data_IF_401197413297
#
_entry.id   IF_401197413297
#
_cell.length_a   1.000
_cell.length_b   1.000
_cell.length_c   1.000
_cell.angle_alpha   90.00
_cell.angle_beta   90.00
_cell.angle_gamma   90.00
#
_symmetry.space_group_name_H-M   'P 1'
#
loop_
_entity.id
_entity.type
_entity.pdbx_description
1 polymer ?
#
# COMPACT_ATOMS: atom_id res chain seq x y z
N UNK A 1 36.42 17.16 -75.18
CA UNK A 1 36.53 15.70 -75.45
C UNK A 1 36.53 15.20 -73.94
N UNK A 2 35.24 14.73 -74.03
CA UNK A 2 33.97 14.52 -74.40
C UNK A 2 33.03 14.44 -73.27
N UNK A 3 32.02 15.44 -73.32
CA UNK A 3 30.70 15.18 -72.32
C UNK A 3 30.04 14.27 -72.30
N UNK A 4 29.45 13.93 -71.22
CA UNK A 4 28.67 12.95 -71.17
C UNK A 4 27.20 13.38 -70.33
N UNK A 5 25.70 13.08 -70.79
CA UNK A 5 24.42 14.27 -70.30
C UNK A 5 24.29 13.79 -68.94
N UNK A 6 23.64 14.94 -68.12
CA UNK A 6 22.79 14.83 -67.24
C UNK A 6 21.19 14.25 -67.33
N UNK A 7 20.95 12.69 -67.12
CA UNK A 7 19.62 12.19 -66.98
C UNK A 7 19.15 12.51 -65.55
N UNK A 8 17.71 13.55 -65.83
CA UNK A 8 16.96 14.62 -64.50
C UNK A 8 16.17 13.18 -64.41
N UNK A 9 15.88 11.93 -63.42
CA UNK A 9 14.86 11.45 -62.83
C UNK A 9 14.20 11.89 -61.85
N UNK A 10 13.10 12.77 -62.81
CA UNK A 10 11.99 12.90 -61.78
C UNK A 10 11.05 11.82 -61.38
N UNK A 11 11.56 11.22 -60.16
CA UNK A 11 10.96 10.55 -59.12
C UNK A 11 9.68 10.92 -58.54
N UNK A 12 8.31 11.13 -58.87
CA UNK A 12 7.51 11.33 -58.20
C UNK A 12 7.17 10.02 -57.08
N UNK A 13 7.45 10.95 -55.72
CA UNK A 13 7.17 10.00 -54.63
C UNK A 13 6.10 10.86 -54.12
N UNK A 14 5.20 9.42 -54.50
CA UNK A 14 3.33 9.70 -53.75
C UNK A 14 3.32 9.04 -52.29
N UNK A 15 3.73 10.51 -51.57
CA UNK A 15 3.58 10.52 -50.45
C UNK A 15 1.96 9.62 -50.10
N UNK A 16 1.63 8.51 -50.05
CA UNK A 16 1.02 7.66 -49.27
C UNK A 16 0.89 8.23 -48.11
N UNK A 17 0.16 8.85 -47.31
CA UNK A 17 -0.50 9.58 -45.92
C UNK A 17 -1.41 8.37 -45.65
N UNK A 18 -0.79 7.71 -45.30
CA UNK A 18 -1.89 6.43 -44.43
C UNK A 18 -2.30 7.28 -43.05
N UNK A 19 -3.53 7.99 -43.90
CA UNK A 19 -4.85 8.18 -42.95
C UNK A 19 -5.11 7.33 -41.70
N UNK A 20 -4.28 6.98 -40.95
CA UNK A 20 -4.90 5.91 -39.70
C UNK A 20 -6.07 6.49 -38.82
N UNK A 21 -7.06 6.73 -39.90
CA UNK A 21 -8.52 6.40 -39.18
C UNK A 21 -8.09 5.86 -38.12
N UNK A 22 -8.28 6.53 -37.14
CA UNK A 22 -8.29 5.71 -35.34
C UNK A 22 -10.10 5.31 -35.61
N UNK A 23 -10.18 4.00 -36.07
CA UNK A 23 -11.44 3.29 -35.58
C UNK A 23 -11.47 3.98 -33.97
N UNK A 24 -13.06 4.50 -34.02
CA UNK A 24 -13.60 4.53 -32.47
C UNK A 24 -13.21 3.37 -31.89
N UNK A 25 -12.93 3.19 -30.67
CA UNK A 25 -12.94 1.93 -30.57
C UNK A 25 -14.05 1.53 -29.80
N UNK A 26 -14.46 0.58 -29.93
CA UNK A 26 -16.09 0.67 -29.78
C UNK A 26 -16.11 0.49 -27.41
N UNK A 27 -17.12 1.38 -27.36
CA UNK A 27 -17.29 1.30 -26.04
C UNK A 27 -17.82 -0.05 -25.39
N UNK A 28 -17.46 -0.24 -24.02
CA UNK A 28 -17.64 -1.20 -23.55
C UNK A 28 -19.30 -1.78 -23.73
N UNK A 29 -19.77 -3.09 -24.54
CA UNK A 29 -21.57 -3.33 -24.61
C UNK A 29 -21.80 -4.55 -23.40
N UNK A 30 -21.03 -4.69 -22.82
CA UNK A 30 -21.05 -5.85 -22.18
C UNK A 30 -20.64 -5.46 -20.66
N UNK A 31 -21.11 -6.07 -19.53
CA UNK A 31 -20.92 -6.58 -18.51
C UNK A 31 -21.11 -7.77 -18.02
N UNK A 32 -19.83 -8.91 -18.02
CA UNK A 32 -20.45 -9.85 -17.55
C UNK A 32 -19.76 -10.42 -16.16
N UNK A 33 -20.84 -10.99 -15.11
CA UNK A 33 -20.12 -11.29 -14.09
C UNK A 33 -20.15 -13.09 -13.92
N UNK A 34 -18.77 -13.72 -13.35
CA UNK A 34 -18.57 -15.13 -13.79
C UNK A 34 -18.91 -15.24 -11.85
N UNK A 35 -19.54 -16.73 -12.08
CA UNK A 35 -20.15 -16.77 -10.66
C UNK A 35 -19.14 -17.75 -9.62
N UNK A 36 -18.78 -17.87 -8.22
CA UNK A 36 -18.41 -18.62 -7.72
C UNK A 36 -18.90 -19.89 -7.92
N UNK A 37 -18.48 -21.07 -7.61
CA UNK A 37 -19.04 -22.11 -7.59
C UNK A 37 -20.20 -22.55 -8.94
N UNK A 38 -20.52 -21.91 -9.73
CA UNK A 38 -21.15 -22.23 -11.01
C UNK A 38 -20.39 -22.20 -12.06
N UNK A 39 -20.45 -23.08 -13.12
CA UNK A 39 -19.99 -22.56 -14.10
C UNK A 39 -20.56 -21.70 -15.12
N UNK A 40 -21.29 -20.98 -14.39
CA UNK A 40 -22.10 -19.91 -15.05
C UNK A 40 -21.97 -18.32 -14.96
N UNK A 41 -22.35 -17.51 -15.85
CA UNK A 41 -21.85 -16.10 -15.94
C UNK A 41 -23.14 -15.31 -16.56
N UNK A 42 -23.62 -14.20 -15.37
CA UNK A 42 -24.62 -13.28 -15.58
C UNK A 42 -23.72 -12.28 -16.66
N UNK A 43 -24.45 -12.14 -17.34
CA UNK A 43 -24.24 -10.56 -18.68
C UNK A 43 -25.38 -9.86 -18.78
N UNK A 44 -25.01 -8.56 -18.34
CA UNK A 44 -25.40 -7.89 -18.39
C UNK A 44 -25.32 -6.56 -20.36
N UNK A 45 -26.25 -6.54 -20.85
CA UNK A 45 -25.99 -5.82 -22.37
C UNK A 45 -26.41 -3.86 -21.54
N UNK A 46 -25.50 -3.05 -22.29
CA UNK A 46 -25.29 -2.02 -21.54
C UNK A 46 -25.32 -1.20 -23.13
N UNK A 47 -25.60 -1.30 -23.71
CA UNK A 47 -25.76 -0.90 -25.03
C UNK A 47 -27.43 -0.40 -24.83
N UNK A 48 -28.05 -1.09 -24.63
CA UNK A 48 -29.50 0.00 -24.56
C UNK A 48 -30.33 0.21 -23.45
N UNK A 49 -29.25 -0.12 -22.30
CA UNK A 49 -30.29 0.33 -20.89
C UNK A 49 -29.65 1.15 -20.11
N UNK A 50 -30.61 2.09 -20.31
CA UNK A 50 -30.23 4.05 -19.75
C UNK A 50 -30.43 3.87 -17.87
N UNK A 51 -31.00 2.93 -17.54
CA UNK A 51 -31.20 3.03 -16.19
C UNK A 51 -31.18 1.33 -15.84
N UNK A 52 -31.22 1.10 -14.65
CA UNK A 52 -31.13 -0.06 -13.74
C UNK A 52 -32.61 -0.93 -14.46
N UNK A 53 -33.60 -0.47 -14.26
CA UNK A 53 -35.11 -1.34 -14.89
C UNK A 53 -34.65 -2.10 -16.04
N UNK A 54 -34.15 -1.58 -17.28
CA UNK A 54 -34.14 -1.93 -18.44
C UNK A 54 -32.88 -2.49 -18.75
N UNK A 55 -31.87 -2.73 -17.65
CA UNK A 55 -30.62 -3.99 -17.63
C UNK A 55 -31.50 -5.38 -16.88
N UNK A 56 -32.40 -5.18 -16.03
CA UNK A 56 -32.68 -6.07 -15.69
C UNK A 56 -34.25 -6.28 -16.33
N UNK A 57 -35.03 -5.78 -17.21
CA UNK A 57 -35.94 -6.35 -18.21
C UNK A 57 -35.44 -7.26 -19.08
N UNK A 58 -34.11 -6.67 -19.80
CA UNK A 58 -32.58 -7.26 -20.75
C UNK A 58 -32.82 -8.57 -20.23
N UNK A 59 -32.43 -9.21 -18.87
CA UNK A 59 -32.11 -10.17 -18.28
C UNK A 59 -32.58 -11.34 -17.82
N UNK A 60 -33.04 -12.41 -18.51
CA UNK A 60 -34.33 -12.99 -17.50
C UNK A 60 -33.88 -13.96 -16.07
N UNK A 61 -32.58 -14.44 -15.87
CA UNK A 61 -32.13 -14.39 -14.84
C UNK A 61 -32.04 -13.18 -13.68
N UNK A 62 -31.56 -11.93 -13.81
CA UNK A 62 -31.71 -10.38 -13.28
C UNK A 62 -33.75 -10.69 -12.68
N UNK A 63 -34.19 -10.88 -13.33
CA UNK A 63 -35.93 -10.63 -13.01
C UNK A 63 -36.46 -11.21 -12.32
N UNK A 64 -36.21 -12.73 -12.46
CA UNK A 64 -36.12 -13.76 -11.51
C UNK A 64 -35.64 -13.80 -10.40
N UNK A 65 -34.48 -13.11 -10.14
CA UNK A 65 -33.63 -12.48 -8.98
C UNK A 65 -34.63 -11.41 -8.41
N UNK A 66 -34.82 -10.49 -9.39
CA UNK A 66 -35.39 -9.03 -8.58
C UNK A 66 -36.70 -9.55 -8.16
N UNK A 67 -37.74 -9.95 -8.48
CA UNK A 67 -38.51 -10.88 -8.39
C UNK A 67 -38.24 -11.34 -6.87
N UNK A 68 -37.90 -12.70 -6.86
CA UNK A 68 -37.74 -12.99 -5.39
C UNK A 68 -36.93 -12.12 -4.55
N UNK A 69 -36.41 -11.02 -4.60
CA UNK A 69 -35.78 -10.20 -3.89
C UNK A 69 -36.57 -8.77 -3.83
N UNK A 70 -37.62 -8.60 -4.17
CA UNK A 70 -38.74 -7.90 -3.89
C UNK A 70 -38.99 -6.75 -4.58
N UNK A 71 -37.98 -6.56 -5.65
CA UNK A 71 -37.26 -5.37 -6.28
C UNK A 71 -35.91 -5.04 -5.72
N UNK A 72 -35.14 -5.26 -4.35
CA UNK A 72 -34.32 -5.33 -4.39
C UNK A 72 -33.19 -5.00 -5.13
N UNK A 73 -32.22 -5.98 -6.04
CA UNK A 73 -31.26 -5.99 -7.31
C UNK A 73 -31.81 -4.94 -7.85
N UNK A 74 -32.97 -4.61 -8.59
CA UNK A 74 -33.13 -3.47 -9.05
C UNK A 74 -32.39 -2.06 -8.53
N UNK A 75 -32.88 -2.04 -6.99
CA UNK A 75 -32.55 -1.14 -6.18
C UNK A 75 -30.90 -0.92 -5.90
N UNK A 76 -30.09 -1.73 -5.82
CA UNK A 76 -28.90 -2.35 -5.90
C UNK A 76 -27.99 -1.91 -7.24
N UNK A 77 -28.31 -2.10 -8.69
CA UNK A 77 -27.59 -2.19 -9.71
C UNK A 77 -28.03 -0.98 -10.05
N UNK A 78 -29.20 -0.12 -9.71
CA UNK A 78 -29.37 1.21 -9.67
C UNK A 78 -28.54 1.85 -8.59
N UNK A 79 -28.41 2.13 -7.86
CA UNK A 79 -27.42 2.62 -6.69
C UNK A 79 -25.74 2.49 -7.13
N UNK A 80 -25.60 1.30 -7.84
CA UNK A 80 -24.19 1.31 -8.39
C UNK A 80 -23.82 1.91 -9.48
N UNK A 81 -24.87 1.57 -10.50
CA UNK A 81 -25.17 2.00 -11.56
C UNK A 81 -24.82 3.79 -11.83
N UNK A 82 -25.65 4.71 -10.92
CA UNK A 82 -25.46 6.42 -11.12
C UNK A 82 -24.90 6.65 -9.83
N UNK A 83 -24.04 6.01 -9.08
CA UNK A 83 -23.32 6.50 -8.14
C UNK A 83 -22.20 7.45 -8.49
N UNK A 84 -22.64 8.63 -8.03
CA UNK A 84 -21.68 9.66 -8.87
C UNK A 84 -19.89 9.42 -8.16
N UNK A 85 -19.25 9.83 -9.20
CA UNK A 85 -17.85 9.68 -8.97
C UNK A 85 -17.54 11.14 -8.52
N UNK A 86 -16.73 10.74 -7.59
CA UNK A 86 -15.91 12.30 -6.96
C UNK A 86 -15.37 12.97 -7.56
N UNK A 87 -15.30 14.31 -7.38
CA UNK A 87 -14.92 15.19 -8.72
C UNK A 87 -13.23 14.93 -8.62
N UNK A 88 -13.14 14.80 -7.19
CA UNK A 88 -11.50 14.79 -7.34
C UNK A 88 -11.08 13.11 -8.32
N UNK A 89 -11.39 12.39 -8.50
CA UNK A 89 -11.36 11.49 -9.15
C UNK A 89 -10.13 11.18 -10.65
N UNK A 90 -10.80 12.03 -11.15
CA UNK A 90 -10.55 12.30 -12.58
C UNK A 90 -8.56 12.93 -11.78
N UNK A 91 -8.52 13.60 -10.96
CA UNK A 91 -7.18 14.24 -10.76
C UNK A 91 -6.38 13.39 -10.03
N UNK A 92 -6.87 12.32 -9.66
CA UNK A 92 -7.01 11.11 -8.18
C UNK A 92 -5.72 10.44 -9.24
N UNK A 93 -6.20 10.04 -10.47
CA UNK A 93 -6.06 9.04 -11.50
C UNK A 93 -4.95 9.74 -12.25
N UNK A 94 -5.08 10.77 -12.56
CA UNK A 94 -3.79 11.43 -13.22
C UNK A 94 -2.77 11.55 -12.62
N UNK A 95 -2.81 12.12 -11.29
CA UNK A 95 -1.30 12.28 -10.44
C UNK A 95 -0.87 10.71 -10.26
N UNK A 96 -1.56 9.83 -10.26
CA UNK A 96 -1.13 8.19 -9.76
C UNK A 96 -0.70 7.73 -11.23
N UNK A 97 -0.72 8.37 -12.61
CA UNK A 97 -0.18 7.39 -13.64
C UNK A 97 1.01 7.43 -13.98
N UNK A 98 1.27 6.00 -13.81
CA UNK A 98 3.32 5.69 -13.79
C UNK A 98 3.57 5.76 -12.07
N UNK A 99 3.04 6.00 -11.42
CA UNK A 99 3.06 5.40 -9.83
C UNK A 99 3.32 4.09 -9.49
N UNK A 100 4.26 3.44 -9.10
CA UNK A 100 4.53 2.11 -8.68
C UNK A 100 3.42 1.41 -7.68
N UNK A 101 2.52 2.60 -6.69
CA UNK A 101 1.77 1.87 -6.20
C UNK A 101 0.35 1.64 -6.34
N UNK A 102 0.18 2.43 -7.45
CA UNK A 102 -1.20 2.99 -8.32
C UNK A 102 -1.27 1.37 -9.30
N UNK A 103 -0.33 1.10 -10.00
CA UNK A 103 0.58 0.29 -11.04
C UNK A 103 -0.20 -1.30 -10.24
N UNK A 104 0.51 -0.88 -9.01
CA UNK A 104 -0.15 -2.52 -8.28
C UNK A 104 -1.32 -3.13 -7.78
N UNK A 105 -1.96 -1.78 -7.90
CA UNK A 105 -3.39 -1.97 -7.73
C UNK A 105 -3.67 -2.08 -8.71
N UNK A 106 -3.95 -2.20 -9.90
CA UNK A 106 -4.19 -2.03 -11.44
C UNK A 106 -3.98 -3.50 -11.82
N UNK A 107 -2.75 -4.35 -11.15
CA UNK A 107 -2.23 -5.34 -11.68
C UNK A 107 -3.22 -6.43 -10.31
N UNK A 108 -3.35 -5.89 -9.44
CA UNK A 108 -4.39 -6.75 -8.50
C UNK A 108 -5.57 -6.69 -8.87
N UNK A 109 -6.13 -5.92 -9.61
CA UNK A 109 -7.18 -5.47 -9.84
C UNK A 109 -7.58 -6.31 -11.35
N UNK A 110 -6.86 -6.55 -12.27
CA UNK A 110 -6.70 -7.25 -13.12
C UNK A 110 -7.30 -9.21 -13.19
N UNK A 111 -7.07 -9.05 -12.48
CA UNK A 111 -7.48 -10.76 -12.12
C UNK A 111 -8.86 -10.66 -11.66
N UNK A 112 -9.72 -9.59 -10.85
CA UNK A 112 -11.24 -9.53 -10.69
C UNK A 112 -11.98 -8.62 -12.11
N UNK A 113 -11.19 -7.80 -12.44
CA UNK A 113 -12.08 -7.01 -13.83
C UNK A 113 -10.99 -7.14 -14.56
N UNK A 114 -11.20 -7.54 -15.84
CA UNK A 114 -11.07 -7.75 -17.07
C UNK A 114 -11.55 -7.56 -18.42
N UNK A 115 -11.09 -6.46 -19.66
CA UNK A 115 -11.53 -5.80 -20.57
C UNK A 115 -11.19 -7.05 -21.51
N UNK A 116 -12.29 -7.61 -22.26
CA UNK A 116 -11.71 -9.31 -23.02
C UNK A 116 -11.43 -8.01 -24.42
N UNK A 117 -10.21 -8.64 -24.80
CA UNK A 117 -9.24 -8.65 -26.11
C UNK A 117 -8.35 -7.77 -25.79
N UNK A 118 -8.63 -6.70 -24.30
CA UNK A 118 -7.55 -6.21 -24.42
C UNK A 118 -6.15 -6.33 -23.22
N UNK A 119 -5.18 -6.22 -23.69
CA UNK A 119 -4.04 -6.84 -22.52
C UNK A 119 -4.09 -5.67 -21.01
N UNK A 120 -3.70 -6.29 -20.21
CA UNK A 120 -3.90 -5.71 -18.50
C UNK A 120 -3.41 -4.12 -18.90
N UNK A 121 -3.79 -3.33 -18.43
CA UNK A 121 -3.73 -1.93 -18.32
C UNK A 121 -3.06 -1.04 -17.05
N UNK A 122 -1.60 -1.76 -16.86
CA UNK A 122 -0.97 -1.37 -15.46
C UNK A 122 -0.56 -0.01 -15.42
N UNK A 123 -0.96 0.61 -16.61
CA UNK A 123 -0.70 2.01 -16.65
C UNK A 123 -1.54 3.15 -16.20
N UNK A 124 -2.91 2.79 -16.13
CA UNK A 124 -3.84 3.68 -15.84
C UNK A 124 -4.09 4.38 -16.37
N UNK A 125 -3.65 4.06 -18.10
CA UNK A 125 -3.87 4.93 -19.23
C UNK A 125 -5.65 4.80 -19.65
N UNK A 126 -5.95 3.62 -19.95
CA UNK A 126 -7.19 3.23 -20.61
C UNK A 126 -8.29 3.30 -18.85
N UNK A 127 -8.20 3.50 -17.98
CA UNK A 127 -9.16 4.53 -16.70
C UNK A 127 -9.13 5.24 -16.86
N UNK A 128 -7.78 6.24 -17.23
CA UNK A 128 -7.67 7.65 -17.13
C UNK A 128 -8.78 8.13 -17.98
N UNK A 129 -8.23 7.89 -19.45
CA UNK A 129 -8.85 8.45 -20.79
C UNK A 129 -10.49 7.80 -20.04
N UNK A 130 -11.11 6.67 -20.07
CA UNK A 130 -12.48 6.83 -19.72
C UNK A 130 -13.26 7.65 -18.85
N UNK A 131 -12.46 7.79 -17.90
CA UNK A 131 -12.96 8.86 -16.67
C UNK A 131 -13.25 9.97 -17.31
N UNK A 132 -11.79 10.70 -17.63
CA UNK A 132 -12.35 12.25 -18.58
C UNK A 132 -13.02 12.41 -19.84
N UNK A 133 -13.54 11.07 -20.52
CA UNK A 133 -14.76 10.94 -21.49
C UNK A 133 -16.24 10.98 -21.18
N UNK A 134 -15.80 10.72 -19.75
CA UNK A 134 -17.35 10.26 -18.91
C UNK A 134 -17.72 12.17 -18.51
N UNK A 135 -16.99 12.75 -17.45
CA UNK A 135 -16.84 13.72 -17.16
C UNK A 135 -16.99 14.67 -18.07
N UNK A 136 -16.30 15.03 -19.24
CA UNK A 136 -16.49 15.28 -20.99
C UNK A 136 -18.50 15.53 -20.88
N UNK A 137 -18.52 14.17 -21.20
CA UNK A 137 -19.74 14.20 -21.90
C UNK A 137 -21.28 14.42 -20.78
N UNK A 138 -20.92 14.92 -19.49
CA UNK A 138 -21.83 15.34 -18.21
C UNK A 138 -21.97 13.77 -17.65
N UNK A 139 -21.62 12.31 -17.68
CA UNK A 139 -21.76 11.34 -17.18
C UNK A 139 -20.75 11.27 -16.22
N UNK A 140 -20.48 11.63 -14.85
CA UNK A 140 -19.65 11.48 -14.05
C UNK A 140 -20.00 10.19 -13.01
N UNK A 141 -20.71 9.14 -13.69
CA UNK A 141 -20.96 8.07 -12.69
C UNK A 141 -20.78 7.06 -13.20
N UNK A 142 -19.95 6.24 -12.84
CA UNK A 142 -20.22 4.49 -12.84
C UNK A 142 -20.58 4.34 -14.08
N UNK A 143 -22.03 4.09 -14.51
CA UNK A 143 -22.30 3.45 -15.85
C UNK A 143 -21.52 4.65 -17.35
N UNK A 144 -21.37 5.87 -16.73
CA UNK A 144 -21.11 6.70 -18.07
C UNK A 144 -19.39 6.23 -18.17
N UNK A 145 -18.69 6.07 -16.85
CA UNK A 145 -17.30 5.36 -16.81
C UNK A 145 -17.11 4.15 -17.69
N UNK A 146 -18.27 3.44 -17.65
CA UNK A 146 -18.07 1.79 -17.88
C UNK A 146 -18.23 1.89 -19.59
N UNK A 147 -19.31 2.92 -20.12
CA UNK A 147 -19.61 3.49 -21.58
C UNK A 147 -18.33 4.31 -22.02
N UNK A 148 -17.26 4.64 -22.02
CA UNK A 148 -16.02 4.94 -22.41
C UNK A 148 -14.91 3.84 -21.91
N UNK A 149 -15.18 3.06 -21.10
CA UNK A 149 -14.29 1.68 -21.61
C UNK A 149 -13.77 0.90 -22.76
N UNK A 150 -12.81 1.57 -23.49
CA UNK A 150 -12.61 0.89 -24.88
C UNK A 150 -12.61 -0.70 -24.91
N UNK A 151 -13.15 -1.18 -25.64
CA UNK A 151 -13.13 -2.88 -25.64
C UNK A 151 -14.85 -3.09 -25.88
N UNK A 152 -15.35 -4.41 -26.03
CA UNK A 152 -16.79 -4.75 -26.20
C UNK A 152 -17.29 -5.90 -24.62
N UNK A 153 -16.44 -5.91 -23.89
CA UNK A 153 -16.99 -6.40 -22.80
C UNK A 153 -16.06 -6.44 -21.45
N UNK A 154 -16.51 -6.18 -20.35
CA UNK A 154 -15.83 -6.22 -19.10
C UNK A 154 -16.43 -7.44 -18.91
N UNK A 155 -15.34 -8.64 -18.10
CA UNK A 155 -15.41 -9.11 -17.52
C UNK A 155 -14.81 -8.92 -15.86
N UNK A 156 -16.28 -9.25 -14.76
CA UNK A 156 -15.87 -9.66 -12.97
C UNK A 156 -15.91 -10.79 -12.81
N UNK A 157 -14.84 -11.34 -12.53
CA UNK A 157 -14.59 -12.33 -12.01
C UNK A 157 -14.64 -12.85 -10.39
N UNK A 158 -15.71 -13.20 -10.26
CA UNK A 158 -16.02 -13.38 -8.67
C UNK A 158 -15.34 -14.71 -8.02
N UNK A 159 -15.13 -15.48 -8.97
CA UNK A 159 -14.03 -16.94 -7.97
C UNK A 159 -12.88 -16.15 -7.78
N UNK A 160 -11.90 -15.39 -8.08
CA UNK A 160 -10.84 -14.69 -7.83
C UNK A 160 -11.31 -14.08 -6.34
N UNK A 161 -12.59 -13.52 -6.20
CA UNK A 161 -12.72 -12.88 -4.60
C UNK A 161 -12.87 -13.66 -3.80
N UNK A 162 -13.64 -14.96 -4.54
CA UNK A 162 -14.03 -16.36 -3.12
C UNK A 162 -12.40 -16.82 -2.61
N UNK A 163 -11.93 -16.76 -3.80
CA UNK A 163 -11.10 -17.76 -3.85
C UNK A 163 -9.69 -16.74 -2.57
N UNK A 164 -9.76 -15.45 -3.23
CA UNK A 164 -9.04 -14.42 -2.27
C UNK A 164 -9.45 -14.37 -0.54
N UNK A 165 -11.18 -14.55 -0.33
CA UNK A 165 -11.58 -14.58 0.98
C UNK A 165 -11.28 -16.03 1.65
N UNK A 166 -11.10 -17.04 0.99
CA UNK A 166 -11.08 -17.88 1.54
C UNK A 166 -9.54 -18.58 1.98
N UNK A 167 -8.45 -17.64 0.85
CA UNK A 167 -6.84 -17.67 1.51
C UNK A 167 -7.07 -17.02 2.76
N UNK A 168 -7.29 -15.36 2.67
CA UNK A 168 -7.96 -14.91 4.37
C UNK A 168 -7.65 -15.60 5.27
N UNK A 169 -9.25 -16.45 5.24
CA UNK A 169 -10.14 -17.35 6.27
C UNK A 169 -9.08 -18.59 6.42
N UNK A 170 -7.97 -19.19 5.83
CA UNK A 170 -7.02 -19.83 5.90
C UNK A 170 -6.12 -19.45 6.36
N UNK A 171 -4.88 -18.30 6.69
CA UNK A 171 -4.36 -17.67 6.83
C UNK A 171 -4.76 -17.12 8.45
N UNK A 172 -5.91 -16.44 8.27
CA UNK A 172 -6.40 -16.20 10.36
C UNK A 172 -6.34 -17.81 10.88
N UNK A 173 -6.40 -18.56 10.30
CA UNK A 173 -7.15 -19.78 11.32
C UNK A 173 -5.31 -20.75 11.56
N UNK A 174 -4.66 -20.44 10.53
CA UNK A 174 -3.22 -20.55 11.03
C UNK A 174 -2.68 -19.45 11.72
N UNK A 175 -2.84 -18.73 11.86
CA UNK A 175 -2.60 -17.55 12.81
C UNK A 175 -3.41 -18.11 14.30
N UNK A 176 -4.30 -18.40 14.39
CA UNK A 176 -4.88 -19.03 15.37
C UNK A 176 -4.08 -19.97 16.34
N UNK A 177 -3.72 -20.95 14.98
CA UNK A 177 -2.95 -22.28 15.87
C UNK A 177 -1.28 -21.92 16.21
N UNK A 178 -1.04 -20.85 15.86
CA UNK A 178 0.35 -20.39 16.31
C UNK A 178 -0.07 -20.10 17.50
N UNK A 179 -1.01 -19.08 17.75
CA UNK A 179 -1.59 -18.69 19.27
C UNK A 179 -1.86 -19.38 20.35
N UNK A 180 -2.52 -20.91 19.47
CA UNK A 180 -2.42 -22.06 20.55
C UNK A 180 -1.52 -22.45 21.09
N UNK A 181 -0.66 -22.97 20.40
CA UNK A 181 0.89 -23.23 20.46
C UNK A 181 1.45 -22.43 21.65
N UNK A 182 1.53 -21.01 21.06
CA UNK A 182 1.98 -19.88 21.92
C UNK A 182 2.18 -20.17 23.75
N UNK A 183 2.94 -19.44 24.20
CA UNK A 183 2.54 -19.20 25.52
C UNK A 183 1.72 -18.13 26.01
N UNK A 184 0.02 -17.81 26.98
CA UNK A 184 -0.04 -16.96 27.12
C UNK A 184 0.81 -15.90 28.00
N UNK A 185 0.52 -14.54 27.43
CA UNK A 185 0.91 -13.39 28.29
C UNK A 185 0.43 -13.08 29.51
N UNK A 186 1.39 -12.85 29.96
CA UNK A 186 0.47 -12.86 31.62
C UNK A 186 -0.11 -11.01 31.53
N UNK A 187 -0.94 -10.75 32.13
CA UNK A 187 -1.90 -9.71 32.51
C UNK A 187 -0.96 -8.43 32.65
N UNK A 188 -1.06 -7.62 32.03
CA UNK A 188 -0.24 -6.50 32.27
C UNK A 188 -1.18 -5.59 33.67
N UNK A 189 -0.12 -5.80 34.69
CA UNK A 189 -0.63 -5.05 35.87
C UNK A 189 -1.34 -3.36 35.52
N UNK A 190 -3.02 -3.36 35.88
CA UNK A 190 -3.47 -2.13 36.11
C UNK A 190 -2.36 -0.77 36.49
N UNK A 191 -2.03 -1.10 37.10
CA UNK A 191 -0.75 0.40 37.49
C UNK A 191 -0.31 0.82 36.60
N UNK A 192 0.04 -0.12 35.52
CA UNK A 192 1.20 0.24 34.73
C UNK A 192 0.22 1.12 33.55
N UNK A 193 -0.68 0.88 33.13
CA UNK A 193 -1.33 1.29 32.21
C UNK A 193 -1.75 2.40 32.99
N UNK A 194 -2.59 2.79 34.06
CA UNK A 194 -2.96 4.00 34.70
C UNK A 194 -1.89 5.32 34.54
N UNK A 195 -0.30 4.91 34.73
CA UNK A 195 0.63 5.54 34.89
C UNK A 195 0.67 6.55 33.59
N UNK A 196 -0.12 5.71 32.61
CA UNK A 196 -0.11 6.98 31.21
C UNK A 196 -0.62 8.18 30.98
N UNK A 197 -1.53 8.89 32.15
CA UNK A 197 -2.54 9.71 32.32
C UNK A 197 -1.81 11.10 32.72
N UNK A 198 -0.45 10.64 33.39
CA UNK A 198 0.23 11.74 33.12
C UNK A 198 1.64 11.30 33.53
N UNK A 199 2.51 12.08 34.30
CA UNK A 199 4.19 11.99 34.57
C UNK A 199 5.06 12.65 32.75
N UNK A 200 4.14 13.47 31.99
CA UNK A 200 4.87 13.44 30.73
C UNK A 200 4.71 14.84 30.34
N UNK A 201 5.40 15.37 29.46
CA UNK A 201 4.99 16.76 28.59
C UNK A 201 5.37 16.27 27.22
N UNK A 202 4.50 17.03 26.69
CA UNK A 202 4.81 16.98 24.70
C UNK A 202 4.86 18.40 24.21
N UNK A 203 5.59 18.56 23.09
CA UNK A 203 6.05 19.35 22.48
C UNK A 203 6.33 18.91 21.18
N UNK A 204 6.25 19.98 20.23
CA UNK A 204 6.16 19.87 18.48
C UNK A 204 7.63 20.46 18.30
N UNK A 205 8.07 19.40 17.44
CA UNK A 205 9.82 20.74 16.89
C UNK A 205 10.17 19.73 15.16
N UNK A 206 10.57 20.40 14.89
CA UNK A 206 11.30 20.86 13.62
C UNK A 206 12.30 20.53 13.41
N UNK A 207 12.87 19.62 12.38
CA UNK A 207 14.86 19.00 13.11
C UNK A 207 14.84 19.09 10.82
N UNK A 208 15.59 20.15 10.87
CA UNK A 208 16.35 20.43 9.58
C UNK A 208 16.95 19.10 9.16
N UNK A 209 16.92 18.73 7.76
CA UNK A 209 17.33 16.96 7.19
C UNK A 209 17.37 17.36 5.56
N UNK A 210 18.46 16.76 5.24
CA UNK A 210 18.77 17.15 4.18
C UNK A 210 18.13 16.22 2.91
N UNK A 211 17.90 14.96 3.46
CA UNK A 211 17.51 13.91 2.20
C UNK A 211 15.63 13.83 1.93
N UNK A 212 15.03 15.35 2.51
CA UNK A 212 13.77 15.44 2.17
C UNK A 212 14.12 16.93 2.05
N UNK A 213 13.19 17.69 1.40
CA UNK A 213 13.02 19.06 0.51
C UNK A 213 12.26 19.87 1.91
N UNK A 214 11.26 18.96 2.67
CA UNK A 214 10.76 20.10 3.82
C UNK A 214 11.78 19.32 5.34
N UNK A 215 11.48 20.28 6.16
CA UNK A 215 12.15 19.97 7.28
C UNK A 215 11.49 18.93 7.91
N UNK A 216 11.65 17.93 9.04
CA UNK A 216 10.85 16.87 9.69
C UNK A 216 10.08 17.45 11.20
N UNK A 217 9.14 17.22 10.83
CA UNK A 217 8.00 17.46 12.01
C UNK A 217 8.25 16.23 12.85
N UNK A 218 8.40 16.28 14.35
CA UNK A 218 8.72 14.99 15.42
C UNK A 218 7.84 15.68 16.35
N UNK A 219 7.54 14.98 16.88
CA UNK A 219 6.33 14.74 18.67
C UNK A 219 7.43 14.21 19.50
N UNK A 220 7.72 15.17 20.54
CA UNK A 220 8.62 14.65 21.28
C UNK A 220 7.54 14.77 22.96
N UNK A 221 7.96 13.55 23.36
CA UNK A 221 7.33 13.56 24.69
C UNK A 221 8.50 12.68 25.69
N UNK A 222 8.08 13.75 26.74
CA UNK A 222 9.30 13.70 27.58
C UNK A 222 9.13 13.09 29.10
N UNK A 223 9.51 12.64 29.59
CA UNK A 223 9.21 12.44 31.13
C UNK A 223 9.25 13.69 32.30
N UNK A 224 8.54 13.30 32.75
CA UNK A 224 8.80 14.77 34.06
C UNK A 224 8.88 14.12 35.53
N UNK A 225 8.99 13.17 35.77
CA UNK A 225 9.81 12.29 36.41
C UNK A 225 10.18 11.26 36.45
N UNK A 226 11.38 10.82 37.24
CA UNK A 226 12.54 9.79 36.92
C UNK A 226 12.86 9.42 35.81
N UNK A 227 13.48 10.19 34.94
CA UNK A 227 13.67 9.92 33.60
C UNK A 227 14.92 8.97 33.34
N UNK A 228 14.57 7.92 32.74
CA UNK A 228 15.79 6.73 32.91
C UNK A 228 16.60 6.57 31.53
N UNK A 229 17.08 7.74 31.17
CA UNK A 229 18.37 8.20 30.07
C UNK A 229 17.57 7.51 28.94
N UNK A 230 16.72 6.55 28.78
CA UNK A 230 16.40 5.80 27.80
C UNK A 230 16.10 6.75 26.41
N UNK A 231 16.47 6.24 24.94
CA UNK A 231 15.35 6.94 23.59
C UNK A 231 15.18 5.56 23.11
N UNK A 232 13.18 6.02 22.85
CA UNK A 232 12.40 5.36 22.10
C UNK A 232 12.12 6.36 20.75
N UNK A 233 11.64 5.90 19.64
CA UNK A 233 11.86 6.00 18.66
C UNK A 233 10.67 5.41 18.12
N UNK A 234 9.11 6.17 17.62
CA UNK A 234 8.20 5.71 17.00
C UNK A 234 7.64 5.99 15.52
N UNK A 235 7.79 5.28 14.65
CA UNK A 235 7.63 5.37 13.28
C UNK A 235 6.49 4.48 12.78
N UNK A 236 5.71 5.64 12.43
CA UNK A 236 3.91 5.07 12.12
C UNK A 236 3.91 4.38 10.56
N UNK A 237 2.97 3.92 10.62
CA UNK A 237 2.50 2.97 9.17
C UNK A 237 1.92 4.18 7.67
N UNK A 238 1.77 3.46 6.75
CA UNK A 238 1.29 4.30 5.44
C UNK A 238 -0.12 4.86 5.67
N UNK A 239 0.38 6.60 5.42
CA UNK A 239 -0.92 6.76 5.71
C UNK A 239 -1.55 7.25 6.85
N UNK A 240 -0.51 7.34 8.17
CA UNK A 240 -0.85 7.15 9.32
C UNK A 240 0.01 8.38 9.96
N UNK A 241 -0.18 8.87 11.28
CA UNK A 241 0.49 9.95 11.52
C UNK A 241 1.10 9.37 13.17
N UNK A 242 1.73 10.43 13.49
CA UNK A 242 2.47 10.49 15.16
C UNK A 242 1.22 10.15 16.26
N UNK A 243 -0.06 11.24 16.06
CA UNK A 243 -0.99 11.23 17.33
C UNK A 243 -1.74 9.10 17.24
N UNK A 244 -1.61 8.80 16.53
CA UNK A 244 -2.30 7.32 16.80
C UNK A 244 -1.34 6.27 17.49
N UNK A 245 0.08 7.24 17.75
CA UNK A 245 0.38 6.69 18.49
C UNK A 245 1.55 7.02 20.34
N UNK A 246 0.53 8.26 20.20
CA UNK A 246 0.76 9.20 21.60
C UNK A 246 0.11 8.25 22.80
N UNK A 247 -0.85 7.22 22.77
CA UNK A 247 -0.72 6.54 23.82
C UNK A 247 0.08 5.29 24.32
N UNK A 248 1.50 4.88 23.22
CA UNK A 248 2.22 4.24 24.01
C UNK A 248 3.39 4.49 23.98
N UNK A 249 3.66 5.87 23.79
CA UNK A 249 4.78 7.16 23.79
C UNK A 249 4.18 7.75 25.42
N UNK A 250 3.35 8.26 25.67
CA UNK A 250 2.86 8.61 26.94
C UNK A 250 2.77 7.70 27.97
N UNK A 251 2.30 6.06 27.46
CA UNK A 251 2.96 5.13 28.91
C UNK A 251 4.59 5.20 29.08
N UNK A 252 5.35 4.96 27.57
CA UNK A 252 6.53 5.13 27.73
C UNK A 252 7.15 5.84 28.56
N UNK A 253 6.48 7.13 28.36
CA UNK A 253 7.37 8.70 29.56
C UNK A 253 6.93 8.27 30.33
N UNK A 254 5.48 7.90 30.66
CA UNK A 254 5.18 7.35 32.50
C UNK A 254 6.64 6.69 32.86
N UNK A 255 6.96 5.60 32.14
CA UNK A 255 8.14 4.98 32.84
C UNK A 255 9.28 5.50 32.90
N UNK A 256 9.74 6.78 32.07
CA UNK A 256 10.58 7.46 32.37
C UNK A 256 11.64 7.37 31.05
N UNK A 257 11.26 6.65 30.01
CA UNK A 257 11.83 7.46 28.17
C UNK A 257 11.44 8.36 27.86
N UNK A 258 12.44 8.58 26.95
CA UNK A 258 12.29 9.86 25.97
C UNK A 258 11.18 9.04 25.28
N UNK A 259 10.69 9.86 24.12
CA UNK A 259 9.89 9.17 22.84
C UNK A 259 10.15 10.30 21.88
N UNK A 260 10.12 9.70 20.61
CA UNK A 260 10.33 10.70 19.65
C UNK A 260 9.08 9.86 18.50
N UNK A 261 8.46 10.58 18.14
CA UNK A 261 7.28 10.20 17.05
C UNK A 261 7.68 11.01 16.05
N UNK A 262 8.66 10.85 14.68
CA UNK A 262 8.92 11.53 13.67
C UNK A 262 7.27 11.40 12.27
N UNK A 263 7.08 12.49 12.05
CA UNK A 263 5.89 12.26 10.95
C UNK A 263 6.28 12.07 9.55
N UNK A 264 6.07 11.34 8.96
CA UNK A 264 7.35 10.77 7.20
C UNK A 264 6.55 11.56 6.62
N UNK A 265 7.03 12.81 5.83
CA UNK A 265 6.16 13.78 4.98
C UNK A 265 5.63 12.71 3.65
N UNK A 266 6.13 11.94 3.08
CA UNK A 266 6.14 11.55 2.02
C UNK A 266 5.09 10.34 1.64
N UNK A 267 4.33 10.13 3.10
CA UNK A 267 3.72 8.59 3.24
C UNK A 267 3.15 9.09 4.38
N UNK A 268 2.74 10.14 4.98
CA UNK A 268 2.05 10.83 5.93
C UNK A 268 0.09 10.70 5.98
N UNK A 269 -0.64 10.50 7.28
CA UNK A 269 -1.99 11.29 7.02
C UNK A 269 -2.22 12.45 5.81
N UNK A 270 -1.41 13.59 5.79
CA UNK A 270 -1.52 14.97 5.02
C UNK A 270 -1.24 14.40 3.83
N UNK A 271 -0.20 13.56 3.49
CA UNK A 271 0.02 13.08 1.79
C UNK A 271 -1.03 12.25 0.70
N UNK A 272 -1.57 11.34 2.41
CA UNK A 272 -2.99 10.57 1.26
C UNK A 272 -4.15 11.50 1.71
N UNK A 273 -3.98 12.39 2.11
CA UNK A 273 -5.73 13.68 2.29
C UNK A 273 -5.17 14.25 0.74
N UNK A 274 -3.86 14.88 0.61
CA UNK A 274 -3.52 15.57 -0.77
C UNK A 274 -3.97 14.75 -1.72
N UNK A 275 -3.37 13.35 -1.72
CA UNK A 275 -3.66 12.49 -2.88
C UNK A 275 -4.72 12.57 -3.11
N UNK A 276 -6.02 12.22 -2.38
CA UNK A 276 -7.62 11.83 -1.97
C UNK A 276 -8.36 12.69 -2.93
N UNK A 277 -7.04 14.37 -2.63
CA UNK A 277 -7.82 15.50 -3.51
C UNK A 277 -7.05 15.54 -4.98
N UNK A 278 -6.24 15.21 -5.50
CA UNK A 278 -5.88 14.75 -6.33
C UNK A 278 -4.49 15.47 -6.35
N UNK A 279 -4.22 16.47 -5.47
CA UNK A 279 -3.22 17.40 -5.49
C UNK A 279 -1.92 16.28 -5.53
N UNK A 280 -1.44 15.13 -4.90
CA UNK A 280 -0.02 14.83 -4.91
C UNK A 280 -0.46 13.68 -5.52
N UNK A 281 0.87 12.49 -6.20
CA UNK A 281 1.07 11.57 -6.52
C UNK A 281 0.97 10.53 -5.22
N UNK A 282 0.53 9.13 -5.52
CA UNK A 282 0.89 7.86 -4.43
C UNK A 282 2.34 8.22 -3.55
N UNK A 283 2.50 7.34 -2.68
CA UNK A 283 4.14 7.63 -1.56
C UNK A 283 5.17 6.98 -2.81
N UNK A 284 6.02 7.74 -3.40
CA UNK A 284 7.09 6.87 -3.83
C UNK A 284 7.94 5.97 -3.51
N UNK A 285 8.27 4.97 -4.29
CA UNK A 285 9.09 3.58 -3.94
C UNK A 285 10.42 4.00 -3.15
N UNK A 286 10.92 5.67 -2.86
CA UNK A 286 11.93 5.88 -1.94
C UNK A 286 11.67 6.17 -0.95
N UNK A 287 10.39 6.00 0.01
CA UNK A 287 10.28 5.95 1.08
C UNK A 287 10.45 4.87 2.12
N UNK A 288 10.87 3.82 0.71
CA UNK A 288 11.61 2.45 1.57
C UNK A 288 13.00 2.68 2.48
N UNK A 289 13.38 3.59 1.20
CA UNK A 289 15.00 4.28 2.07
C UNK A 289 14.74 5.66 2.95
N UNK A 290 14.00 6.58 2.61
CA UNK A 290 14.05 7.96 3.34
C UNK A 290 13.20 7.55 4.87
N UNK A 291 12.18 6.90 4.93
CA UNK A 291 11.86 6.01 6.44
C UNK A 291 13.15 6.26 7.75
N UNK A 292 13.65 5.10 7.17
CA UNK A 292 15.03 4.82 8.14
C UNK A 292 16.03 6.01 8.07
N UNK A 293 16.47 6.89 6.97
CA UNK A 293 16.91 7.88 7.20
C UNK A 293 16.28 9.27 8.17
N UNK A 294 14.82 9.44 8.05
CA UNK A 294 14.14 10.28 9.10
C UNK A 294 14.38 9.80 10.61
N UNK A 295 14.17 8.61 10.91
CA UNK A 295 14.60 8.06 12.06
C UNK A 295 16.17 7.98 12.45
N UNK A 296 17.34 7.89 11.72
CA UNK A 296 18.59 8.09 11.96
C UNK A 296 18.74 9.59 12.31
N UNK A 297 18.14 10.79 11.24
CA UNK A 297 18.64 11.72 11.69
C UNK A 297 17.73 12.42 12.62
N UNK A 298 16.33 11.75 13.27
CA UNK A 298 15.86 11.96 14.35
C UNK A 298 17.02 11.79 15.82
N UNK A 299 17.31 10.47 15.53
CA UNK A 299 18.93 10.20 16.78
C UNK A 299 19.94 11.34 16.48
N UNK A 300 20.18 11.58 15.12
CA UNK A 300 21.37 12.56 15.22
C UNK A 300 21.13 13.67 15.80
N UNK A 301 19.79 14.16 15.68
CA UNK A 301 19.36 15.63 16.25
C UNK A 301 19.48 15.57 17.87
N UNK A 302 19.12 14.09 18.57
CA UNK A 302 19.18 13.94 19.65
C UNK A 302 20.78 14.35 20.24
N UNK A 303 21.35 13.88 19.64
CA UNK A 303 22.78 13.25 20.24
C UNK A 303 23.59 14.99 19.77
N UNK A 304 22.94 15.52 18.82
CA UNK A 304 23.98 16.98 18.77
C UNK A 304 22.98 17.99 19.74
N UNK A 305 22.11 18.06 20.73
CA UNK A 305 21.85 18.32 21.80
C UNK A 305 20.14 19.62 21.09
N UNK A 306 20.08 19.14 19.39
CA UNK A 306 19.02 19.83 18.70
C UNK A 306 17.43 19.70 19.63
N UNK A 307 17.19 18.35 19.39
CA UNK A 307 16.34 17.79 20.11
C UNK A 307 16.57 17.31 22.15
N UNK A 308 15.67 17.43 22.47
CA UNK A 308 15.77 17.51 23.94
C UNK A 308 17.38 17.89 24.97
N UNK A 309 17.72 19.07 24.48
CA UNK A 309 18.62 19.40 25.12
C UNK A 309 18.47 19.81 26.61
N UNK A 310 19.67 19.68 27.44
CA UNK A 310 19.54 20.04 28.47
C UNK A 310 19.09 18.38 29.37
N UNK A 311 18.50 17.67 28.88
CA UNK A 311 18.28 16.21 29.20
C UNK A 311 19.22 14.67 28.91
N UNK A 312 19.29 14.37 30.37
CA UNK A 312 20.70 13.48 29.76
C UNK A 312 19.94 11.98 28.92
N UNK A 313 20.01 11.64 27.76
CA UNK A 313 20.18 11.18 26.95
C UNK A 313 20.65 9.74 26.39
N UNK A 314 21.03 8.68 26.49
CA UNK A 314 21.44 7.66 25.65
C UNK A 314 21.70 7.35 24.29
N UNK A 315 21.91 7.38 23.28
CA UNK A 315 21.87 7.69 21.95
C UNK A 315 22.56 5.95 21.30
N UNK A 316 23.36 5.74 22.04
CA UNK A 316 23.72 4.34 21.88
C UNK A 316 22.92 3.05 21.81
N UNK A 317 22.25 3.02 22.67
CA UNK A 317 21.50 2.21 22.88
C UNK A 317 19.56 2.71 22.58
N UNK A 318 19.24 2.82 21.13
CA UNK A 318 17.89 3.06 20.75
C UNK A 318 17.13 1.74 20.65
N UNK A 319 15.77 2.25 21.08
CA UNK A 319 14.74 1.30 20.59
C UNK A 319 13.74 1.89 19.62
N UNK A 320 13.88 1.36 18.67
CA UNK A 320 12.92 1.86 17.55
C UNK A 320 11.48 0.73 17.62
N UNK A 321 10.35 1.45 17.84
CA UNK A 321 8.92 0.76 17.35
C UNK A 321 8.25 1.15 16.04
N UNK A 322 7.95 0.31 15.57
CA UNK A 322 7.45 0.56 13.87
C UNK A 322 5.86 -0.22 14.25
N UNK A 323 4.86 0.76 12.73
CA UNK A 323 3.93 -0.41 12.38
C UNK A 323 4.16 -0.45 10.79
N UNK A 324 3.54 -1.23 10.67
CA UNK A 324 3.57 -1.34 8.83
C UNK A 324 4.78 -0.76 8.36
N UNK A 325 4.70 0.04 7.13
CA UNK A 325 6.04 0.78 6.70
C UNK A 325 7.10 1.23 7.82
N UNK A 326 6.48 1.40 8.95
CA UNK A 326 7.19 2.11 9.94
C UNK A 326 8.19 0.79 10.61
N UNK A 327 7.28 -0.24 10.66
CA UNK A 327 8.32 -1.78 11.01
C UNK A 327 9.08 -2.22 10.32
N UNK A 328 8.54 -2.13 8.74
CA UNK A 328 10.05 -2.29 7.67
C UNK A 328 11.37 -1.27 8.02
N UNK A 329 10.80 -0.19 8.28
CA UNK A 329 11.92 0.96 8.86
C UNK A 329 12.91 0.59 9.65
N UNK A 330 11.85 0.03 10.87
CA UNK A 330 12.55 -0.28 12.06
C UNK A 330 13.31 -1.83 12.32
N UNK A 331 12.86 -2.65 11.00
CA UNK A 331 14.41 -3.85 10.59
C UNK A 331 15.40 -3.22 9.93
N UNK A 332 15.20 -2.25 9.05
CA UNK A 332 16.40 -2.24 7.82
C UNK A 332 17.41 -1.32 9.22
N UNK A 333 16.99 -0.43 10.26
CA UNK A 333 17.77 0.52 11.08
C UNK A 333 18.43 -0.86 11.96
N UNK A 334 17.38 -2.25 12.22
CA UNK A 334 18.27 -2.96 13.33
C UNK A 334 18.80 -4.18 12.04
N UNK A 335 19.55 -3.72 11.08
CA UNK A 335 20.54 -4.29 10.12
C UNK A 335 19.73 -4.75 9.17
N UNK A 336 18.25 -5.41 8.78
CA UNK A 336 18.36 -6.58 7.91
C UNK A 336 17.75 -5.62 6.66
N UNK A 337 18.89 -6.06 5.66
CA UNK A 337 19.07 -5.47 4.38
C UNK A 337 17.37 -5.77 3.38
N UNK A 338 17.09 -4.72 2.61
CA UNK A 338 16.08 -5.20 2.17
C UNK A 338 17.20 -5.61 0.26
N UNK A 339 16.22 -6.61 -0.15
CA UNK A 339 15.96 -7.30 -1.50
C UNK A 339 15.45 -6.68 -3.00
N UNK A 340 15.47 -6.86 -4.18
CA UNK A 340 14.26 -6.71 -5.34
C UNK A 340 14.32 -8.16 -5.54
N UNK A 341 15.18 -9.08 -5.23
CA UNK A 341 15.07 -10.11 -5.90
C UNK A 341 13.74 -11.25 -5.99
N UNK A 342 13.01 -11.18 -4.88
CA UNK A 342 11.69 -11.46 -4.85
C UNK A 342 10.93 -10.77 -5.42
N UNK A 343 10.92 -9.59 -5.10
CA UNK A 343 10.51 -8.40 -5.70
C UNK A 343 10.63 -8.44 -7.58
N UNK A 344 11.31 -8.89 -8.07
CA UNK A 344 11.72 -8.75 -9.29
C UNK A 344 10.93 -10.00 -9.89
N UNK A 345 11.13 -10.87 -8.88
CA UNK A 345 10.51 -12.38 -10.02
C UNK A 345 9.11 -12.62 -9.54
N UNK A 346 7.99 -12.04 -8.83
CA UNK A 346 7.29 -12.13 -8.30
C UNK A 346 6.29 -10.75 -8.37
N UNK A 347 6.74 -9.64 -8.56
CA UNK A 347 5.49 -9.05 -8.54
C UNK A 347 4.55 -8.20 -10.22
N UNK A 348 5.33 -9.24 -10.97
CA UNK A 348 4.78 -9.31 -12.12
C UNK A 348 3.20 -10.10 -12.29
N UNK A 349 3.67 -10.96 -11.77
CA UNK A 349 2.44 -12.30 -11.82
C UNK A 349 1.08 -11.87 -11.12
N UNK A 350 -0.09 -11.37 -11.66
CA UNK A 350 -1.30 -10.93 -10.48
C UNK A 350 -1.82 -12.85 -10.83
N UNK A 351 -1.15 -13.52 -10.90
CA UNK A 351 -1.93 -15.14 -10.94
C UNK A 351 -1.19 -16.00 -10.01
N UNK A 352 -0.58 -14.93 -8.93
CA UNK A 352 0.77 -15.92 -8.30
C UNK A 352 -0.01 -16.45 -6.85
N UNK A 353 -0.34 -17.54 -6.55
CA UNK A 353 -0.79 -18.39 -5.79
C UNK A 353 -0.86 -17.45 -4.00
N UNK A 354 0.15 -16.79 -3.95
CA UNK A 354 0.47 -16.21 -2.18
C UNK A 354 -0.10 -14.93 -2.51
N UNK A 355 -0.17 -13.98 -3.27
CA UNK A 355 -0.52 -13.29 -3.38
C UNK A 355 -1.77 -12.69 -2.35
N UNK A 356 -1.50 -11.11 -2.02
CA UNK A 356 -2.08 -10.62 -1.11
C UNK A 356 -1.86 -8.80 -1.43
N UNK A 357 -2.82 -8.67 -0.22
CA UNK A 357 -2.97 -7.23 -0.38
C UNK A 357 -1.19 -6.37 0.26
N UNK A 358 -0.30 -7.31 1.09
CA UNK A 358 0.68 -6.83 1.11
C UNK A 358 1.61 -6.58 0.11
N UNK A 359 1.16 -7.20 -0.71
CA UNK A 359 2.05 -7.23 -1.93
C UNK A 359 1.99 -6.14 -2.92
N UNK A 360 0.88 -5.52 -2.99
CA UNK A 360 0.76 -4.37 -3.34
C UNK A 360 1.59 -3.17 -3.02
N UNK A 361 1.61 -3.10 -1.51
CA UNK A 361 2.71 -2.55 -0.60
C UNK A 361 4.15 -2.83 -0.68
N UNK A 362 4.90 -3.97 -0.68
CA UNK A 362 6.01 -4.22 -0.77
C UNK A 362 6.61 -3.88 -2.36
N UNK A 363 5.78 -4.60 -3.52
CA UNK A 363 5.70 -4.85 -4.77
C UNK A 363 5.75 -3.07 -5.64
N UNK A 364 5.29 -1.53 -4.58
CA UNK A 364 5.19 -0.36 -5.08
C UNK A 364 7.18 -0.32 -4.96
N UNK A 365 8.01 -0.91 -3.52
CA UNK A 365 9.08 -0.14 -3.50
C UNK A 365 10.30 -1.42 -4.38
N UNK A 366 9.61 -1.80 -5.19
CA UNK A 366 10.85 -2.63 -6.45
C UNK A 366 12.01 -1.58 -6.58
N UNK A 367 11.81 -0.76 -7.18
CA UNK A 367 12.51 0.14 -8.23
C UNK A 367 13.57 0.64 -6.70
N UNK A 368 13.18 0.77 -5.35
CA UNK A 368 13.58 0.89 -4.52
C UNK A 368 14.29 -0.09 -3.10
N UNK A 369 14.34 -1.01 -3.92
CA UNK A 369 14.52 -2.19 -2.79
C UNK A 369 16.41 -2.33 -2.86
N UNK A 370 16.89 -2.58 -3.53
CA UNK A 370 18.48 -2.63 -4.06
C UNK A 370 19.05 -1.10 -3.24
N UNK A 371 19.20 -1.31 -2.01
CA UNK A 371 19.75 0.32 -1.57
C UNK A 371 20.89 0.25 -0.59
N UNK A 372 21.74 -1.17 -0.42
CA UNK A 372 21.90 -1.51 0.65
C UNK A 372 22.08 -1.03 1.82
N UNK A 373 22.63 -0.91 3.08
CA UNK A 373 22.48 -1.15 4.36
C UNK A 373 21.98 0.24 5.12
N UNK A 374 20.57 0.04 5.56
CA UNK A 374 20.53 1.24 6.21
C UNK A 374 20.42 0.96 7.85
N UNK A 375 21.06 0.05 7.90
CA UNK A 375 21.43 -0.05 9.40
C UNK A 375 22.01 0.88 10.37
N UNK A 376 21.58 1.33 11.22
CA UNK A 376 22.09 2.06 12.61
C UNK A 376 22.74 1.37 13.74
N UNK A 377 23.73 1.58 13.87
CA UNK A 377 24.62 0.14 15.38
C UNK A 377 24.20 0.46 16.43
N UNK A 378 23.48 2.14 16.75
CA UNK A 378 22.90 2.40 18.10
C UNK A 378 21.06 2.08 18.50
N UNK A 379 20.57 1.65 17.21
CA UNK A 379 19.53 0.74 17.17
C UNK A 379 19.52 -0.56 17.97
N UNK A 380 19.52 -0.93 19.17
CA UNK A 380 19.37 -1.85 19.69
C UNK A 380 18.33 -3.22 19.86
N UNK A 381 17.12 -2.65 19.72
CA UNK A 381 15.93 -3.12 19.67
C UNK A 381 14.86 -2.36 18.58
N UNK A 382 14.23 -3.67 17.86
CA UNK A 382 13.03 -3.61 17.21
C UNK A 382 11.62 -3.69 17.67
N UNK A 383 10.99 -3.03 17.59
CA UNK A 383 9.52 -3.59 18.14
C UNK A 383 8.70 -3.16 16.86
N UNK A 384 8.01 -4.32 16.28
CA UNK A 384 8.10 -4.18 14.77
C UNK A 384 6.85 -4.98 14.63
N UNK A 385 5.65 -3.86 14.65
CA UNK A 385 4.08 -4.48 14.27
C UNK A 385 3.82 -4.37 12.86
N UNK A 386 3.14 -5.82 12.78
CA UNK A 386 2.51 -6.45 11.13
C UNK A 386 3.41 -5.62 10.29
N UNK A 387 4.81 -6.09 10.53
CA UNK A 387 5.63 -5.61 9.23
C UNK A 387 5.52 -6.42 7.28
N UNK A 388 5.77 -5.84 6.88
CA UNK A 388 5.42 -6.35 5.20
C UNK A 388 6.78 -7.45 4.54
N UNK A 389 6.99 -8.15 4.93
CA UNK A 389 8.23 -8.79 5.13
C UNK A 389 9.10 -9.49 3.66
N UNK A 390 7.70 -10.32 3.46
CA UNK A 390 8.19 -11.56 2.53
C UNK A 390 8.73 -11.84 1.36
N UNK A 391 8.16 -10.17 0.13
CA UNK A 391 9.49 -9.84 -1.00
C UNK A 391 10.31 -9.03 -0.85
N UNK A 392 9.85 -8.23 0.79
CA UNK A 392 11.62 -7.47 1.04
C UNK A 392 12.51 -7.96 1.41
N UNK A 393 12.26 -9.33 1.84
CA UNK A 393 13.80 -9.86 2.71
C UNK A 393 13.71 -11.26 2.31
N UNK A 394 14.88 -11.81 2.17
CA UNK A 394 15.15 -13.28 2.02
C UNK A 394 16.38 -13.24 3.23
N UNK A 395 16.65 -15.00 3.26
CA UNK A 395 17.06 -15.83 4.57
C UNK A 395 18.65 -14.84 4.63
N UNK A 396 19.31 -14.58 3.51
CA UNK A 396 20.51 -13.94 3.29
C UNK A 396 20.38 -12.57 4.45
N UNK A 397 19.56 -12.21 4.70
CA UNK A 397 19.30 -11.16 5.32
C UNK A 397 19.41 -11.26 6.97
N UNK A 398 19.26 -12.31 7.39
CA UNK A 398 19.32 -12.75 8.66
C UNK A 398 20.79 -12.51 9.34
N UNK A 399 21.42 -13.00 9.10
CA UNK A 399 23.12 -12.57 9.53
C UNK A 399 23.39 -11.34 9.65
N UNK A 400 23.14 -10.03 9.12
CA UNK A 400 22.78 -8.76 9.09
C UNK A 400 22.37 -8.19 10.31
N UNK A 401 21.54 -8.34 10.93
CA UNK A 401 20.57 -8.13 12.03
C UNK A 401 21.54 -8.09 13.25
N UNK A 402 21.57 -7.27 13.81
CA UNK A 402 22.28 -6.88 15.28
C UNK A 402 21.19 -6.39 16.08
N UNK A 403 20.25 -6.03 16.06
CA UNK A 403 18.78 -5.41 16.67
C UNK A 403 18.17 -6.99 17.35
N UNK A 404 17.92 -6.91 18.35
CA UNK A 404 17.11 -7.68 19.60
C UNK A 404 15.39 -7.15 18.73
N UNK A 405 14.96 -8.50 17.92
CA UNK A 405 13.29 -8.15 17.61
C UNK A 405 12.60 -8.68 18.39
N UNK A 406 11.35 -7.71 18.43
CA UNK A 406 10.15 -7.98 19.02
C UNK A 406 9.01 -8.19 18.00
N UNK A 407 8.60 -9.30 17.20
CA UNK A 407 7.58 -9.27 16.56
C UNK A 407 6.15 -9.56 17.08
N UNK A 408 5.13 -8.42 16.51
CA UNK A 408 4.13 -8.02 16.97
C UNK A 408 3.32 -8.01 15.54
N UNK A 409 2.18 -9.22 15.56
CA UNK A 409 1.36 -9.78 14.83
C UNK A 409 -0.01 -10.17 14.56
N UNK A 410 -1.51 -9.28 14.28
CA UNK A 410 -2.54 -9.67 14.78
C UNK A 410 -3.38 -10.75 13.84
N UNK A 411 -3.37 -11.65 14.60
CA UNK A 411 -4.24 -13.41 14.03
C UNK A 411 -5.38 -12.78 13.12
N UNK A 412 -5.78 -11.57 12.72
CA UNK A 412 -7.18 -10.61 12.06
C UNK A 412 -6.44 -9.60 11.00
N UNK A 413 -5.59 -9.71 10.82
CA UNK A 413 -4.58 -8.74 9.60
C UNK A 413 -4.75 -8.88 8.75
N UNK A 414 -5.97 -8.15 7.69
CA UNK A 414 -6.03 -8.75 6.68
C UNK A 414 -5.47 -7.69 5.38
N UNK A 415 -4.77 -6.96 6.12
CA UNK A 415 -3.16 -6.37 5.23
C UNK A 415 -2.08 -7.28 4.67
N UNK A 416 -1.68 -7.76 6.15
CA UNK A 416 -0.24 -7.72 6.40
C UNK A 416 -0.57 -9.16 7.33
N UNK A 417 -0.90 -10.58 6.53
CA UNK A 417 -1.27 -11.60 7.03
C UNK A 417 -0.14 -12.15 8.05
N UNK A 418 -0.43 -12.66 9.08
CA UNK A 418 0.51 -13.08 10.34
C UNK A 418 1.58 -13.92 9.91
N UNK A 419 1.12 -15.22 9.40
CA UNK A 419 2.14 -16.32 9.39
C UNK A 419 2.86 -16.15 7.74
N UNK A 420 2.35 -15.96 6.91
CA UNK A 420 3.06 -15.77 5.70
C UNK A 420 3.73 -14.31 5.30
N UNK A 421 3.30 -13.21 6.19
CA UNK A 421 4.28 -12.40 5.91
C UNK A 421 5.10 -11.30 6.60
N UNK A 422 5.18 -11.92 7.67
CA UNK A 422 5.64 -11.47 9.15
C UNK A 422 6.15 -12.35 9.59
N UNK A 423 5.77 -13.20 10.37
CA UNK A 423 6.15 -14.22 11.00
C UNK A 423 7.32 -15.21 10.31
N UNK A 424 6.82 -16.29 9.58
CA UNK A 424 7.87 -17.03 8.41
C UNK A 424 9.15 -16.24 7.65
N UNK A 425 8.70 -15.19 7.26
CA UNK A 425 9.94 -14.63 6.83
C UNK A 425 11.14 -14.32 7.82
N UNK A 426 10.62 -13.79 9.48
CA UNK A 426 12.35 -13.77 10.09
C UNK A 426 12.05 -15.40 11.05
N UNK A 427 11.54 -16.20 11.14
CA UNK A 427 12.13 -17.22 11.45
C UNK A 427 12.72 -17.74 10.51
N UNK A 428 12.46 -17.93 9.04
CA UNK A 428 13.36 -18.61 7.88
C UNK A 428 14.70 -17.68 8.09
N UNK A 429 14.80 -16.62 8.11
CA UNK A 429 15.90 -15.78 8.09
C UNK A 429 16.87 -16.30 9.35
N UNK A 430 16.69 -16.62 10.21
CA UNK A 430 17.04 -17.20 11.56
C UNK A 430 17.64 -15.77 12.45
N UNK A 431 16.89 -14.85 12.63
CA UNK A 431 17.55 -13.65 12.99
C UNK A 431 16.39 -13.90 14.88
N UNK A 432 15.33 -14.64 14.86
CA UNK A 432 15.64 -15.03 16.16
C UNK A 432 16.37 -16.46 16.71
N UNK A 433 17.25 -16.75 15.99
CA UNK A 433 18.33 -17.47 17.27
C UNK A 433 18.88 -16.96 18.39
N UNK A 434 19.17 -15.27 18.29
CA UNK A 434 19.63 -14.05 18.97
C UNK A 434 18.50 -13.47 20.31
N UNK A 435 17.80 -14.66 20.62
CA UNK A 435 16.49 -14.11 22.05
C UNK A 435 15.44 -13.36 21.02
N UNK A 436 15.41 -13.32 20.29
CA UNK A 436 14.10 -12.30 19.44
C UNK A 436 12.49 -13.55 20.03
N UNK A 437 11.80 -12.74 20.09
CA UNK A 437 10.09 -12.70 20.28
C UNK A 437 9.24 -12.56 19.18
N UNK A 438 8.34 -13.31 19.33
CA UNK A 438 6.85 -13.55 18.36
C UNK A 438 5.69 -13.08 19.64
N UNK A 439 5.02 -11.94 19.56
CA UNK A 439 3.64 -11.77 19.72
C UNK A 439 2.79 -12.33 18.57
N UNK A 440 1.83 -12.79 18.98
CA UNK A 440 0.86 -12.94 18.00
C UNK A 440 -0.69 -12.58 18.59
#
# INVERSE_FOLDING_TARGET
>A
MTSYPCFRFHGLVAAAASLLVAQPVAAVERLTFTLPLLDESISLDLTQATNARELIDSNPDLRELDWAGEGSVQKLIESLLTAPLPEETSSIVLQSLGHPLFEQLLLAASELIQVKGLPVDTSGRMVSEALIAAYRDDEPHLLGFLRHVPGDEISINLQVLAAYAKRLSDNQDDAKALVQRGTAAKPVASTIVDAAASGWTRQQRSVAIQHRPQPLEVTVISPTARPNGRLVVISHGLWDEPSSYEGWAHLLAAHGYFVLLPDHPGSNAKQQNSMLKGKKPPPASDELRLRPMDVTAVIDAVEAGILLSGSSVQTDSVAVVGHSWGATAALQLGGLKTTSRKLSSRCRNPRDPDRNLSWVLQCSWLKGADQGSLGDMRVRTAVVVSPPLRLLFDESSGPSMHAKVLLVSGTRDWVVLSDPEAVVPLRNGQPLANGHRIVL
#
